data_IF_859096274131
#
_entry.id   IF_859096274131
#
_cell.length_a   1.000
_cell.length_b   1.000
_cell.length_c   1.000
_cell.angle_alpha   90.00
_cell.angle_beta   90.00
_cell.angle_gamma   90.00
#
_symmetry.space_group_name_H-M   'P 1'
#
loop_
_entity.id
_entity.type
_entity.pdbx_description
1 polymer ?
#
# COMPACT_ATOMS: atom_id res chain seq x y z
N UNK A 1 -17.19 -13.47 4.86
CA UNK A 1 -15.94 -13.44 5.64
C UNK A 1 -15.14 -14.49 5.85
N UNK A 2 -14.22 -13.83 5.39
CA UNK A 2 -13.21 -14.87 4.98
C UNK A 2 -12.38 -15.38 6.13
N UNK A 3 -12.04 -16.62 6.53
CA UNK A 3 -10.96 -17.12 7.78
C UNK A 3 -10.21 -17.86 7.15
N UNK A 4 -8.78 -17.36 8.42
CA UNK A 4 -7.54 -17.89 7.39
C UNK A 4 -6.65 -19.01 8.64
N UNK A 5 -5.93 -19.62 8.65
CA UNK A 5 -5.42 -20.38 9.84
C UNK A 5 -4.17 -19.85 10.22
N UNK A 6 -4.22 -19.68 11.18
CA UNK A 6 -2.86 -19.43 12.30
C UNK A 6 -1.68 -19.99 11.59
N UNK A 7 -0.37 -19.40 11.60
CA UNK A 7 1.22 -19.49 10.97
C UNK A 7 1.32 -21.08 11.77
N UNK A 8 1.10 -20.29 13.32
CA UNK A 8 2.06 -20.86 14.61
C UNK A 8 1.43 -22.00 15.14
N UNK A 9 -0.08 -22.11 15.31
CA UNK A 9 -1.08 -23.36 15.85
C UNK A 9 -2.02 -23.93 14.72
N UNK A 10 -1.91 -23.29 13.73
CA UNK A 10 -2.79 -23.91 12.68
C UNK A 10 -3.91 -24.11 12.94
N UNK A 11 -4.12 -22.95 13.21
CA UNK A 11 -6.08 -23.06 14.22
C UNK A 11 -6.65 -22.05 12.92
N UNK A 12 -8.22 -22.44 13.12
CA UNK A 12 -8.74 -21.01 12.27
C UNK A 12 -9.07 -20.20 13.16
N UNK A 13 -8.51 -18.78 12.36
CA UNK A 13 -8.95 -17.73 12.99
C UNK A 13 -9.58 -16.75 12.07
N UNK A 14 -10.02 -15.65 12.00
CA UNK A 14 -10.51 -14.54 11.44
C UNK A 14 -9.46 -14.02 10.62
N UNK A 15 -9.56 -13.27 9.17
CA UNK A 15 -8.35 -12.99 8.66
C UNK A 15 -7.83 -11.82 9.45
N UNK A 16 -8.67 -10.88 10.29
CA UNK A 16 -8.37 -9.69 10.46
C UNK A 16 -7.82 -9.72 11.96
N UNK A 17 -7.91 -10.67 12.50
CA UNK A 17 -7.02 -11.27 13.80
C UNK A 17 -5.26 -10.75 13.58
N UNK A 18 -5.18 -9.91 14.20
CA UNK A 18 -3.91 -9.61 14.63
C UNK A 18 -2.71 -10.43 15.14
N UNK A 19 -3.18 -11.31 16.14
CA UNK A 19 -2.52 -12.20 17.07
C UNK A 19 -3.80 -13.64 17.28
N UNK A 20 -3.23 -14.51 17.20
CA UNK A 20 -4.20 -15.47 17.19
C UNK A 20 -4.85 -15.67 18.37
N UNK A 21 -5.54 -16.14 19.49
CA UNK A 21 -6.20 -15.90 20.99
C UNK A 21 -5.79 -17.28 21.53
N UNK A 22 -5.62 -18.30 20.47
CA UNK A 22 -5.01 -19.35 21.51
C UNK A 22 -3.66 -19.63 21.25
N UNK A 23 -2.34 -19.48 20.82
CA UNK A 23 -1.10 -19.11 20.69
C UNK A 23 0.04 -18.31 20.88
N UNK A 24 -0.82 -16.95 21.16
CA UNK A 24 -0.39 -15.32 21.23
C UNK A 24 0.23 -15.25 19.59
N UNK A 25 0.55 -16.02 19.02
CA UNK A 25 1.50 -15.69 17.33
C UNK A 25 0.73 -15.01 16.38
N UNK A 26 1.51 -13.15 16.45
CA UNK A 26 0.97 -12.89 15.56
C UNK A 26 0.80 -12.92 14.24
N UNK A 27 -0.37 -12.80 13.86
CA UNK A 27 -0.71 -13.31 12.17
C UNK A 27 -0.66 -12.01 11.24
N UNK A 28 -0.82 -10.80 11.78
CA UNK A 28 -0.20 -9.66 10.75
C UNK A 28 0.63 -10.23 9.34
N UNK A 29 0.59 -10.27 8.64
CA UNK A 29 1.63 -9.71 7.04
C UNK A 29 0.90 -8.99 6.48
N UNK A 30 0.45 -7.73 7.32
CA UNK A 30 0.50 -6.41 6.45
C UNK A 30 2.24 -6.10 5.87
N UNK A 31 1.81 -5.36 4.55
CA UNK A 31 2.99 -5.73 3.67
C UNK A 31 3.71 -4.32 3.91
N UNK A 32 4.81 -4.65 4.00
CA UNK A 32 6.14 -3.74 3.87
C UNK A 32 5.67 -2.79 3.74
N UNK A 33 4.53 -2.33 2.80
CA UNK A 33 4.55 -0.98 2.35
C UNK A 33 4.70 0.20 2.90
N UNK A 34 5.36 0.87 3.00
CA UNK A 34 6.06 2.26 4.15
C UNK A 34 4.91 3.74 3.29
N UNK A 35 4.42 3.81 4.11
CA UNK A 35 3.52 5.20 3.50
C UNK A 35 4.38 6.17 2.79
N UNK A 36 5.54 6.56 3.49
CA UNK A 36 6.55 7.67 3.74
C UNK A 36 7.30 7.32 2.39
N UNK A 37 7.18 5.92 1.98
CA UNK A 37 8.32 5.50 0.47
C UNK A 37 7.38 5.79 -0.46
N UNK A 38 5.57 5.66 -0.36
CA UNK A 38 4.88 6.02 -1.19
C UNK A 38 5.04 7.29 -1.85
N UNK A 39 5.01 8.13 -0.34
CA UNK A 39 4.71 9.73 -0.60
C UNK A 39 5.95 10.02 -1.21
N UNK A 40 7.55 9.61 -1.06
CA UNK A 40 8.63 10.19 -1.53
C UNK A 40 9.01 9.97 -3.13
N UNK A 41 8.46 8.52 -3.06
CA UNK A 41 8.14 8.06 -4.49
C UNK A 41 6.53 9.15 -5.40
N UNK A 42 6.19 9.37 -4.95
CA UNK A 42 5.14 10.33 -5.71
C UNK A 42 5.66 12.03 -5.94
N UNK A 43 6.58 12.71 -4.85
CA UNK A 43 7.38 13.17 -4.81
C UNK A 43 8.26 13.55 -6.12
N UNK A 44 9.15 12.79 -5.75
CA UNK A 44 10.23 12.35 -6.60
C UNK A 44 10.33 12.01 -7.84
N UNK A 45 9.38 10.99 -8.11
CA UNK A 45 9.33 10.60 -9.55
C UNK A 45 7.69 10.10 -9.85
N UNK A 46 7.03 10.92 -9.41
CA UNK A 46 5.53 11.48 -9.98
C UNK A 46 5.04 11.35 -10.70
N UNK A 47 5.94 12.09 -11.74
CA UNK A 47 5.81 12.26 -13.18
C UNK A 47 5.31 11.13 -13.97
N UNK A 48 6.73 10.12 -13.52
CA UNK A 48 7.08 8.60 -14.20
C UNK A 48 5.66 7.52 -13.11
N UNK A 49 5.44 8.14 -12.46
CA UNK A 49 3.91 6.93 -11.82
C UNK A 49 5.24 5.91 -10.65
N UNK A 50 6.60 6.49 -10.53
CA UNK A 50 6.83 4.75 -10.05
C UNK A 50 5.94 4.92 -8.57
N UNK A 51 5.49 5.41 -7.76
CA UNK A 51 4.68 5.27 -6.29
C UNK A 51 3.17 4.42 -6.95
N UNK A 52 2.78 4.39 -7.92
CA UNK A 52 2.05 3.28 -8.80
C UNK A 52 2.34 1.95 -8.62
N UNK A 53 3.60 2.31 -9.10
CA UNK A 53 4.26 0.84 -9.24
C UNK A 53 4.75 -0.16 -7.82
N UNK A 54 5.23 1.24 -6.41
CA UNK A 54 5.46 0.27 -5.77
C UNK A 54 3.99 0.39 -4.56
N UNK A 55 2.99 0.66 -5.34
CA UNK A 55 1.76 -0.43 -4.53
C UNK A 55 1.17 -1.20 -5.54
N UNK A 56 1.95 -2.27 -6.46
CA UNK A 56 1.59 -2.97 -7.03
C UNK A 56 0.51 -2.96 -8.19
N UNK A 57 0.29 -1.27 -8.70
CA UNK A 57 -0.66 -0.80 -9.66
C UNK A 57 -0.12 -0.53 -11.05
N UNK A 58 0.64 -1.81 -11.28
CA UNK A 58 1.00 -1.81 -12.70
C UNK A 58 0.63 -1.34 -13.84
N UNK A 59 -0.93 -1.12 -14.01
CA UNK A 59 -1.11 -0.70 -15.01
C UNK A 59 -1.79 0.87 -14.95
N UNK A 60 -1.53 1.13 -13.85
CA UNK A 60 -1.85 2.68 -13.82
C UNK A 60 -0.56 3.53 -13.54
N UNK A 61 0.56 2.66 -13.55
CA UNK A 61 2.24 3.36 -13.86
C UNK A 61 2.10 3.26 -15.10
N UNK A 62 1.73 2.56 -15.75
CA UNK A 62 2.18 2.46 -17.35
C UNK A 62 1.63 3.32 -17.96
N UNK A 63 0.02 3.46 -17.44
CA UNK A 63 -0.56 5.20 -18.10
C UNK A 63 0.07 6.33 -17.86
N UNK A 64 0.74 6.06 -16.54
CA UNK A 64 1.58 7.70 -16.19
C UNK A 64 2.81 7.34 -16.87
N UNK A 65 3.64 6.86 -17.44
CA UNK A 65 4.21 6.97 -18.02
C UNK A 65 4.36 7.46 -19.32
N UNK A 66 3.48 6.35 -20.13
CA UNK A 66 2.66 7.17 -21.69
C UNK A 66 2.22 8.55 -21.60
N UNK A 67 1.71 8.82 -20.24
CA UNK A 67 2.05 10.39 -20.29
C UNK A 67 2.32 11.28 -19.43
N UNK A 68 3.50 10.78 -19.36
CA UNK A 68 4.08 11.86 -18.96
C UNK A 68 4.80 13.02 -19.90
N UNK A 69 5.10 12.81 -21.02
CA UNK A 69 5.32 14.36 -21.88
C UNK A 69 3.64 15.53 -21.51
N UNK A 70 3.21 15.13 -20.53
CA UNK A 70 2.38 15.78 -20.88
C UNK A 70 2.07 16.85 -19.38
N UNK A 71 3.05 16.27 -18.86
CA UNK A 71 3.04 17.05 -17.52
C UNK A 71 1.73 16.83 -16.53
N UNK A 72 0.96 16.75 -17.24
CA UNK A 72 -0.64 15.84 -16.28
C UNK A 72 0.16 14.95 -15.26
N UNK A 73 0.34 14.03 -15.50
CA UNK A 73 1.12 12.87 -14.10
C UNK A 73 1.95 13.75 -13.24
N UNK A 74 2.07 14.57 -12.92
CA UNK A 74 3.42 15.35 -11.90
C UNK A 74 2.49 16.28 -11.02
N UNK A 75 1.07 16.73 -11.81
CA UNK A 75 0.08 17.48 -11.07
C UNK A 75 -0.25 16.60 -9.97
N UNK A 76 -0.72 15.30 -10.79
CA UNK A 76 -1.41 14.37 -10.01
C UNK A 76 -0.96 14.12 -8.85
N UNK A 77 0.37 13.42 -9.17
CA UNK A 77 1.18 12.66 -8.11
C UNK A 77 1.67 13.37 -7.19
N UNK A 78 1.67 14.82 -7.66
CA UNK A 78 1.55 16.02 -6.39
C UNK A 78 1.00 15.91 -5.36
N UNK A 79 -0.63 16.03 -5.67
CA UNK A 79 -1.52 15.68 -5.14
C UNK A 79 -2.17 14.49 -4.25
N UNK A 80 -1.59 13.43 -4.94
CA UNK A 80 -1.56 11.99 -4.08
C UNK A 80 -0.33 11.96 -3.14
N UNK A 81 0.48 12.77 -3.52
CA UNK A 81 1.98 13.06 -2.06
C UNK A 81 1.07 13.47 -0.79
N UNK A 82 0.13 14.72 -1.51
CA UNK A 82 0.04 15.16 -0.46
C UNK A 82 -1.13 14.41 0.56
N UNK A 83 -1.73 13.66 -0.14
CA UNK A 83 -2.51 12.36 -0.11
C UNK A 83 -2.04 11.69 1.33
N UNK A 84 -1.28 11.03 0.61
CA UNK A 84 -0.32 10.23 1.62
C UNK A 84 0.43 10.49 2.45
N UNK A 85 0.87 11.67 2.51
CA UNK A 85 0.89 12.37 3.94
C UNK A 85 0.15 12.88 4.90
N UNK A 86 -1.01 13.23 4.70
CA UNK A 86 -2.67 12.92 5.52
C UNK A 86 -3.48 12.11 5.70
N UNK A 87 -2.42 10.90 5.21
CA UNK A 87 -3.13 9.64 5.26
C UNK A 87 -2.51 8.86 6.75
N UNK A 88 -3.06 8.10 7.64
CA UNK A 88 -2.92 7.55 8.62
C UNK A 88 -1.55 6.21 8.64
N UNK A 89 -0.55 5.61 9.02
CA UNK A 89 -0.41 4.12 8.33
C UNK A 89 -1.40 3.35 8.33
N UNK A 90 -2.13 3.06 9.33
CA UNK A 90 -2.94 2.03 9.92
C UNK A 90 -3.66 1.70 8.61
N UNK A 91 -4.40 3.35 7.79
CA UNK A 91 -5.59 3.40 6.24
C UNK A 91 -4.65 2.85 5.24
N UNK A 92 -3.44 3.21 5.21
CA UNK A 92 -2.74 2.89 4.12
C UNK A 92 -2.34 1.94 3.89
N UNK A 93 -1.77 0.93 5.00
CA UNK A 93 -1.57 -0.68 5.30
C UNK A 93 -3.15 -1.29 5.38
N UNK A 94 -4.15 -0.63 5.66
CA UNK A 94 -5.41 -1.43 5.32
C UNK A 94 -6.02 -0.97 3.59
N UNK A 95 -5.43 -0.14 3.07
CA UNK A 95 -5.41 -0.32 1.35
C UNK A 95 -4.85 -0.57 0.65
N UNK A 96 -3.55 -0.66 1.04
CA UNK A 96 -2.21 -1.31 0.24
C UNK A 96 -1.42 -2.33 0.27
N UNK A 97 -1.68 -2.47 1.91
CA UNK A 97 -0.78 -3.41 2.96
C UNK A 97 -1.25 -4.64 1.84
#
# INVERSE_FOLDING_TARGET
>A
MSMVFCRGCGKEIHESARACPQCGATQFTGGNKNRISAALLAFFLGGFGAHKFYLGKIGQGLLYLIFCWTFIPSIIAFVEFIIYLCDTDENFARKYG
#
